data_IF_406533921409
#
_entry.id   IF_406533921409
#
_cell.length_a   1.000
_cell.length_b   1.000
_cell.length_c   1.000
_cell.angle_alpha   90.00
_cell.angle_beta   90.00
_cell.angle_gamma   90.00
#
_symmetry.space_group_name_H-M   'P 1'
#
loop_
_entity.id
_entity.type
_entity.pdbx_description
1 polymer ?
#
# COMPACT_ATOMS: atom_id res chain seq x y z
N UNK A 1 -3.68 -14.51 13.30
CA UNK A 1 -4.70 -14.21 11.81
C UNK A 1 -4.09 -13.81 10.84
N UNK A 2 -4.81 -14.30 9.56
CA UNK A 2 -4.30 -14.07 8.40
C UNK A 2 -4.15 -12.80 7.82
N UNK A 3 -3.12 -11.75 7.27
CA UNK A 3 -2.95 -10.35 6.74
C UNK A 3 -4.00 -10.26 5.98
N UNK A 4 -4.27 -11.22 4.61
CA UNK A 4 -5.34 -10.94 3.72
C UNK A 4 -6.76 -11.02 4.44
N UNK A 5 -7.17 -10.93 5.15
CA UNK A 5 -8.33 -11.61 5.94
C UNK A 5 -8.62 -10.66 7.51
N UNK A 6 -7.54 -9.60 7.54
CA UNK A 6 -7.80 -9.15 8.47
C UNK A 6 -8.34 -7.96 8.06
N UNK A 7 -9.61 -7.55 8.99
CA UNK A 7 -11.14 -6.40 8.31
C UNK A 7 -11.32 -5.97 10.14
N UNK A 8 -11.36 -4.62 10.26
CA UNK A 8 -10.36 -3.66 9.74
C UNK A 8 -8.65 -4.28 9.65
N UNK A 9 -7.77 -4.18 8.55
CA UNK A 9 -6.52 -4.16 8.48
C UNK A 9 -6.42 -2.83 8.86
N UNK A 10 -5.12 -2.18 9.95
CA UNK A 10 -4.72 -0.82 10.40
C UNK A 10 -3.15 -1.07 10.11
N UNK A 11 -3.19 -0.38 8.98
CA UNK A 11 -1.33 -0.16 8.61
C UNK A 11 -0.93 1.42 8.97
N UNK A 12 0.29 1.29 10.25
CA UNK A 12 0.93 2.25 11.15
C UNK A 12 1.90 2.18 10.60
N UNK A 13 2.75 3.46 10.12
CA UNK A 13 4.04 4.02 9.51
C UNK A 13 4.45 4.61 10.75
N UNK A 14 6.22 4.04 10.75
CA UNK A 14 6.71 4.60 12.46
C UNK A 14 6.69 6.29 11.81
N UNK A 15 6.68 7.10 12.93
CA UNK A 15 7.89 8.15 12.36
C UNK A 15 8.93 8.22 12.88
N UNK A 16 9.42 8.72 11.92
CA UNK A 16 11.37 8.54 11.20
C UNK A 16 11.77 9.91 11.12
N UNK A 17 12.57 10.72 12.40
CA UNK A 17 13.06 11.39 11.62
C UNK A 17 14.53 11.42 10.93
N UNK A 18 14.64 11.57 9.18
CA UNK A 18 16.04 11.62 8.95
C UNK A 18 15.98 10.23 8.21
N UNK A 19 14.95 9.81 8.29
CA UNK A 19 15.52 8.18 7.50
C UNK A 19 14.40 8.19 6.02
N UNK A 20 14.24 8.15 4.80
CA UNK A 20 13.22 8.03 3.83
C UNK A 20 13.18 6.27 4.08
N UNK A 21 12.77 5.60 4.88
CA UNK A 21 12.60 3.89 4.35
C UNK A 21 11.18 3.92 4.52
N UNK A 22 10.76 3.12 3.38
CA UNK A 22 9.61 2.48 3.63
C UNK A 22 9.22 1.38 4.87
N UNK A 23 8.50 1.47 6.01
CA UNK A 23 8.33 0.54 6.79
C UNK A 23 6.64 1.29 7.12
N UNK A 24 6.37 -0.27 7.42
CA UNK A 24 4.66 -0.45 8.48
C UNK A 24 4.85 -1.80 8.86
N UNK A 25 3.80 -1.20 9.83
CA UNK A 25 3.29 -2.52 10.84
C UNK A 25 1.88 -2.33 10.80
N UNK A 26 1.56 -3.83 10.39
CA UNK A 26 0.15 -4.29 10.18
C UNK A 26 -0.89 -4.70 11.36
N UNK A 27 -1.76 -4.23 11.97
CA UNK A 27 -2.60 -4.32 12.82
C UNK A 27 -4.02 -5.15 12.59
N UNK A 28 -4.39 -5.89 13.17
CA UNK A 28 -5.79 -6.63 13.19
C UNK A 28 -6.66 -5.85 14.17
N UNK A 29 -7.91 -6.01 13.86
CA UNK A 29 -9.04 -5.17 14.89
C UNK A 29 -8.88 -5.23 16.38
N UNK A 30 -8.25 -5.90 16.79
CA UNK A 30 -8.00 -6.18 18.49
C UNK A 30 -6.89 -5.60 18.46
N UNK A 31 -5.82 -4.98 17.59
CA UNK A 31 -4.48 -4.29 17.51
C UNK A 31 -3.44 -5.21 17.93
N UNK A 32 -3.24 -6.47 17.76
CA UNK A 32 -2.35 -7.15 17.90
C UNK A 32 -2.19 -7.51 16.22
N UNK A 33 -0.55 -6.81 16.28
CA UNK A 33 0.60 -6.74 15.07
C UNK A 33 0.64 -9.12 14.53
N UNK A 34 -0.20 -8.33 13.11
CA UNK A 34 0.04 -9.31 11.99
C UNK A 34 1.06 -9.52 11.22
N UNK A 35 1.38 -8.62 10.76
CA UNK A 35 2.29 -7.96 9.70
C UNK A 35 3.73 -7.06 9.65
N UNK A 36 4.52 -7.11 9.19
CA UNK A 36 5.54 -6.02 9.14
C UNK A 36 6.15 -6.10 7.63
N UNK A 37 6.04 -4.53 7.01
CA UNK A 37 6.62 -4.22 5.87
C UNK A 37 7.42 -3.85 5.98
N UNK A 38 8.96 -3.95 5.07
CA UNK A 38 10.20 -3.11 5.03
C UNK A 38 10.89 -3.64 4.21
N UNK A 39 11.45 -1.82 3.48
CA UNK A 39 11.98 -2.11 2.06
C UNK A 39 13.16 -2.85 2.09
N UNK A 40 12.85 -3.90 1.26
CA UNK A 40 13.91 -5.29 0.40
C UNK A 40 15.47 -4.25 0.03
N UNK A 41 16.55 -5.32 0.66
CA UNK A 41 17.74 -4.80 -0.57
C UNK A 41 17.88 -3.34 -0.39
N UNK A 42 17.76 -2.45 0.45
CA UNK A 42 17.77 -0.89 0.96
C UNK A 42 19.48 -0.43 0.63
N UNK A 43 20.01 -0.71 0.13
CA UNK A 43 22.04 -0.59 -0.14
C UNK A 43 22.06 0.41 0.88
N UNK A 44 23.07 0.63 1.30
CA UNK A 44 23.28 1.64 2.46
C UNK A 44 23.90 2.64 1.90
N UNK A 45 24.45 2.96 0.28
CA UNK A 45 24.92 3.74 -0.22
C UNK A 45 23.20 4.46 -0.57
N UNK A 46 22.17 3.46 -0.97
CA UNK A 46 20.85 4.35 -1.89
C UNK A 46 20.14 5.05 -0.62
N UNK A 47 20.06 4.60 0.90
CA UNK A 47 19.92 5.22 2.67
C UNK A 47 20.45 6.92 2.36
N UNK A 48 21.87 6.63 2.12
CA UNK A 48 22.61 7.95 2.00
C UNK A 48 22.60 8.53 1.20
N UNK A 49 22.06 8.30 -0.23
CA UNK A 49 21.66 9.36 -1.54
C UNK A 49 20.44 9.46 -1.26
N UNK A 50 19.36 8.84 -1.00
CA UNK A 50 18.16 9.62 -0.26
C UNK A 50 18.37 10.17 0.48
N UNK A 51 18.89 10.39 1.64
CA UNK A 51 19.60 11.71 2.78
C UNK A 51 20.00 12.76 2.47
N UNK A 52 20.57 12.81 1.20
CA UNK A 52 21.39 13.64 0.70
C UNK A 52 20.88 14.92 -0.67
N UNK A 53 19.59 14.06 -1.16
CA UNK A 53 18.48 13.95 -2.21
C UNK A 53 17.32 15.17 -1.42
N UNK A 54 16.90 16.18 -1.98
CA UNK A 54 15.78 17.28 -1.62
C UNK A 54 14.40 16.21 -1.91
N UNK A 55 14.60 15.29 -3.02
CA UNK A 55 13.26 14.79 -3.62
C UNK A 55 13.77 13.78 -4.44
N UNK A 56 13.10 12.24 -3.65
CA UNK A 56 12.97 11.24 -3.82
C UNK A 56 11.83 10.52 -5.18
N UNK A 57 10.85 11.91 -5.12
CA UNK A 57 9.89 11.32 -6.15
C UNK A 57 11.07 10.62 -7.25
N UNK A 58 9.97 9.30 -7.70
CA UNK A 58 10.94 8.61 -9.15
C UNK A 58 11.67 7.34 -8.08
N UNK A 59 12.41 7.36 -7.15
CA UNK A 59 13.27 6.10 -6.70
C UNK A 59 12.18 4.89 -6.16
N UNK A 60 12.80 3.82 -7.00
CA UNK A 60 12.38 2.21 -7.15
C UNK A 60 11.87 1.89 -5.86
N UNK A 61 10.94 1.72 -5.22
CA UNK A 61 10.93 1.08 -3.78
C UNK A 61 10.40 -0.30 -3.72
N UNK A 62 11.30 -1.03 -3.63
CA UNK A 62 10.62 -2.31 -3.00
C UNK A 62 10.49 -2.88 -2.04
N UNK A 63 9.49 -3.10 -1.32
CA UNK A 63 8.79 -3.44 0.30
C UNK A 63 8.52 -5.03 0.03
N UNK A 64 8.66 -5.79 1.34
CA UNK A 64 8.34 -7.13 1.38
C UNK A 64 7.22 -7.42 2.40
N UNK A 65 6.02 -7.87 2.80
CA UNK A 65 4.88 -7.92 3.67
C UNK A 65 5.37 -9.47 4.12
N UNK A 66 5.88 -9.39 5.44
CA UNK A 66 6.00 -10.64 6.16
C UNK A 66 5.30 -10.87 7.44
N UNK A 67 4.86 -12.01 7.60
CA UNK A 67 4.08 -12.09 8.72
C UNK A 67 5.00 -12.17 10.04
N UNK A 68 4.47 -12.75 11.38
CA UNK A 68 4.83 -12.62 12.85
C UNK A 68 6.15 -13.79 13.04
N UNK A 69 6.03 -14.55 12.00
CA UNK A 69 7.38 -15.43 12.20
C UNK A 69 8.07 -15.15 11.31
N UNK A 70 8.33 -13.60 10.59
CA UNK A 70 9.78 -13.29 9.43
C UNK A 70 9.34 -14.27 7.91
N UNK A 71 8.49 -14.97 7.84
CA UNK A 71 8.16 -15.11 6.51
C UNK A 71 7.14 -14.68 5.60
N UNK A 72 8.22 -14.27 4.05
CA UNK A 72 7.68 -13.30 3.24
C UNK A 72 6.09 -14.00 2.67
N UNK A 73 5.12 -13.03 2.61
CA UNK A 73 3.83 -13.03 2.21
C UNK A 73 3.34 -12.49 0.92
N UNK A 74 3.70 -11.73 0.44
CA UNK A 74 4.02 -10.38 -0.33
C UNK A 74 5.74 -9.79 -0.55
N UNK A 75 5.16 -9.11 -1.77
CA UNK A 75 6.31 -8.33 -2.84
C UNK A 75 6.07 -7.54 -3.28
N UNK A 76 5.80 -5.78 -3.14
CA UNK A 76 5.58 -4.87 -3.53
C UNK A 76 6.41 -4.18 -4.29
N UNK A 77 6.25 -4.14 -5.79
CA UNK A 77 7.85 -2.86 -5.93
C UNK A 77 7.16 -1.85 -6.78
N UNK A 78 7.22 -1.06 -6.79
CA UNK A 78 7.11 0.42 -7.44
C UNK A 78 8.15 0.46 -8.09
N UNK A 79 7.77 0.76 -8.79
CA UNK A 79 8.57 0.54 -10.82
C UNK A 79 8.88 2.36 -10.92
N UNK A 80 10.02 3.14 -11.56
CA UNK A 80 9.32 4.51 -11.74
C UNK A 80 9.18 4.33 -13.52
N UNK A 81 8.37 4.93 -13.69
CA UNK A 81 7.74 5.08 -15.23
C UNK A 81 7.80 6.56 -15.43
N UNK A 82 8.15 6.87 -16.07
CA UNK A 82 8.18 8.44 -17.12
C UNK A 82 7.01 9.03 -17.10
N UNK A 83 5.62 8.05 -17.26
CA UNK A 83 4.82 8.32 -17.56
C UNK A 83 3.69 8.25 -16.25
N UNK A 84 3.09 6.88 -15.45
CA UNK A 84 2.33 6.62 -14.32
C UNK A 84 3.23 5.50 -13.56
N UNK A 85 3.35 5.33 -12.33
CA UNK A 85 3.69 5.16 -11.46
C UNK A 85 3.46 3.70 -11.65
N UNK A 86 4.16 2.81 -11.97
CA UNK A 86 3.44 1.04 -11.54
C UNK A 86 3.67 0.08 -10.77
N UNK A 87 2.72 -0.33 -9.60
CA UNK A 87 3.24 -0.83 -8.82
C UNK A 87 3.16 -2.59 -8.99
N UNK A 88 4.13 -3.77 -8.84
CA UNK A 88 4.08 -4.66 -9.30
C UNK A 88 3.51 -5.69 -8.08
N UNK A 89 2.73 -6.28 -7.83
CA UNK A 89 2.21 -7.28 -6.81
C UNK A 89 3.19 -8.59 -7.31
N UNK A 90 3.77 -9.43 -6.63
CA UNK A 90 3.89 -10.89 -6.34
C UNK A 90 4.11 -11.71 -5.46
N UNK A 91 4.02 -12.93 -5.21
CA UNK A 91 3.91 -14.03 -4.10
C UNK A 91 5.45 -14.00 -4.11
N UNK A 92 5.91 -14.46 -2.91
CA UNK A 92 7.02 -15.03 -2.45
C UNK A 92 8.63 -15.78 -3.23
N UNK A 93 7.44 -16.29 -4.02
CA UNK A 93 8.43 -17.62 -5.07
C UNK A 93 7.83 -16.73 -6.41
N UNK A 94 8.23 -15.72 -6.27
CA UNK A 94 7.83 -14.67 -7.91
C UNK A 94 6.76 -14.58 -8.95
N UNK A 95 5.63 -15.11 -8.44
CA UNK A 95 4.75 -15.63 -9.43
C UNK A 95 4.07 -13.97 -9.23
N UNK A 96 3.60 -13.59 -10.65
CA UNK A 96 2.81 -12.48 -10.26
C UNK A 96 1.13 -12.89 -9.69
N UNK A 97 0.95 -11.67 -8.62
CA UNK A 97 -0.29 -11.34 -8.48
C UNK A 97 -0.83 -10.45 -9.37
N UNK A 98 -0.58 -9.20 -9.68
CA UNK A 98 -0.66 -8.21 -10.75
C UNK A 98 -0.36 -6.99 -10.55
N UNK A 99 -0.60 -6.26 -11.20
CA UNK A 99 -0.33 -4.66 -11.02
C UNK A 99 -1.21 -3.79 -10.40
N UNK A 100 -0.75 -2.48 -10.10
CA UNK A 100 -1.43 -1.47 -9.35
C UNK A 100 -0.58 0.42 -10.18
N UNK A 101 -1.70 0.52 -10.75
CA UNK A 101 -1.46 1.42 -12.38
C UNK A 101 -1.67 2.72 -11.72
N UNK A 102 -1.17 3.98 -11.58
CA UNK A 102 -1.67 5.03 -11.28
C UNK A 102 -2.31 5.48 -12.35
N UNK A 103 -3.44 6.46 -12.71
CA UNK A 103 -4.02 6.95 -13.81
C UNK A 103 -3.68 8.09 -14.01
N UNK A 104 -3.48 8.75 -15.31
CA UNK A 104 -2.88 9.99 -15.99
C UNK A 104 -4.26 11.12 -15.59
N UNK A 105 -4.80 11.24 -14.31
CA UNK A 105 -6.30 11.79 -14.46
C UNK A 105 -6.37 13.62 -14.04
N UNK A 106 -6.77 14.64 -14.87
CA UNK A 106 -5.97 15.57 -14.52
C UNK A 106 -5.97 16.35 -13.34
N UNK A 107 -7.58 15.92 -12.35
CA UNK A 107 -7.92 16.14 -11.39
C UNK A 107 -8.18 15.19 -10.33
N UNK A 108 -7.91 14.13 -10.39
CA UNK A 108 -8.22 13.08 -9.62
C UNK A 108 -7.12 12.10 -9.35
N UNK A 109 -6.49 11.15 -8.35
CA UNK A 109 -5.81 10.64 -7.68
C UNK A 109 -6.95 9.18 -8.17
N UNK A 110 -6.20 8.13 -9.28
CA UNK A 110 -6.67 7.00 -10.04
C UNK A 110 -5.94 6.17 -9.40
N UNK A 111 -6.05 4.75 -8.96
CA UNK A 111 -5.19 3.57 -9.93
C UNK A 111 -6.37 2.79 -10.51
N UNK A 112 -5.47 2.01 -11.30
CA UNK A 112 -6.18 0.77 -12.28
C UNK A 112 -5.35 -0.80 -11.38
N UNK A 113 -6.33 -1.70 -10.89
CA UNK A 113 -6.09 -2.53 -10.26
C UNK A 113 -6.25 -3.93 -11.71
N UNK A 114 -4.86 -4.63 -12.05
CA UNK A 114 -5.03 -5.50 -13.12
C UNK A 114 -4.32 -7.12 -12.70
N UNK A 115 -4.76 -7.93 -13.32
CA UNK A 115 -4.42 -9.15 -13.09
C UNK A 115 -3.06 -9.29 -14.29
N UNK A 116 -2.56 -10.74 -13.77
CA UNK A 116 -1.58 -10.85 -14.26
C UNK A 116 -1.69 -10.93 -16.42
N UNK A 117 -2.56 -10.70 -16.21
CA UNK A 117 -2.79 -10.95 -18.04
C UNK A 117 -3.24 -9.47 -18.33
N UNK A 118 -3.10 -8.49 -17.32
CA UNK A 118 -2.88 -6.92 -17.50
C UNK A 118 -4.92 -6.88 -17.92
N UNK A 119 -5.86 -7.83 -17.41
CA UNK A 119 -7.57 -7.49 -17.31
C UNK A 119 -7.11 -6.62 -16.42
N UNK A 120 -8.09 -5.40 -16.18
CA UNK A 120 -9.23 -4.76 -15.09
C UNK A 120 -9.84 -5.88 -14.54
N UNK A 121 -9.33 -5.49 -12.93
CA UNK A 121 -9.88 -6.35 -11.79
C UNK A 121 -11.06 -5.47 -11.22
N UNK A 122 -10.76 -3.86 -11.45
CA UNK A 122 -11.06 -2.90 -10.61
C UNK A 122 -10.58 -1.49 -10.37
N UNK A 123 -10.67 -0.34 -9.52
CA UNK A 123 -10.48 1.02 -9.51
C UNK A 123 -10.30 0.93 -7.90
N UNK A 124 -9.02 2.22 -7.68
CA UNK A 124 -9.41 3.06 -6.66
C UNK A 124 -9.22 4.33 -7.11
N UNK A 125 -10.09 5.05 -6.37
CA UNK A 125 -10.43 6.37 -6.75
C UNK A 125 -10.82 7.36 -5.12
N UNK A 126 -10.11 8.74 -5.19
CA UNK A 126 -10.26 8.90 -4.06
C UNK A 126 -9.42 10.45 -4.11
N UNK A 127 -10.16 11.37 -3.00
CA UNK A 127 -9.06 12.35 -2.83
C UNK A 127 -7.59 12.42 -2.11
N UNK A 128 -6.79 12.98 -2.47
CA UNK A 128 -5.47 13.18 -1.88
C UNK A 128 -5.39 13.66 -1.27
N UNK A 129 -6.29 15.24 -1.18
CA UNK A 129 -6.18 15.52 0.15
C UNK A 129 -7.15 15.44 1.12
N UNK A 130 -8.39 14.77 1.05
CA UNK A 130 -9.42 14.07 1.88
C UNK A 130 -9.00 12.61 2.59
N UNK A 131 -8.02 12.06 1.87
CA UNK A 131 -6.87 11.06 2.23
C UNK A 131 -7.94 10.26 2.22
N UNK A 132 -9.13 9.79 1.83
CA UNK A 132 -10.06 8.85 1.51
C UNK A 132 -10.20 8.01 0.34
N UNK A 133 -9.94 6.94 -0.04
CA UNK A 133 -9.68 6.07 -1.26
C UNK A 133 -11.14 4.86 -0.90
N UNK A 134 -11.31 5.33 -2.27
CA UNK A 134 -12.50 3.55 -2.10
C UNK A 134 -12.04 2.87 -3.65
N UNK A 135 -12.08 1.40 -2.99
CA UNK A 135 -11.85 0.67 -3.90
C UNK A 135 -13.23 -0.08 -4.92
N UNK A 136 -13.17 -0.16 -5.86
CA UNK A 136 -14.43 -0.72 -6.64
C UNK A 136 -14.03 -1.91 -7.95
N UNK A 137 -14.67 -2.43 -7.56
CA UNK A 137 -14.90 -3.87 -8.41
C UNK A 137 -15.01 -3.25 -9.95
N UNK A 138 -14.55 -4.34 -10.75
CA UNK A 138 -14.74 -4.13 -12.52
C UNK A 138 -15.98 -3.76 -12.84
N UNK A 139 -17.48 -4.36 -11.92
CA UNK A 139 -18.52 -3.84 -12.36
C UNK A 139 -18.88 -2.35 -11.23
N UNK A 140 -17.78 -2.18 -10.86
CA UNK A 140 -18.26 -0.71 -9.99
C UNK A 140 -18.86 -0.64 -8.39
N UNK A 141 -18.56 -2.22 -8.24
CA UNK A 141 -18.91 -2.15 -6.71
C UNK A 141 -17.84 -1.91 -5.93
N UNK A 142 -18.15 -0.80 -4.40
CA UNK A 142 -17.15 -0.91 -3.76
C UNK A 142 -17.10 -2.34 -3.00
N UNK A 143 -16.00 -2.58 -3.11
CA UNK A 143 -15.44 -4.16 -2.25
C UNK A 143 -14.38 -3.45 -0.88
N UNK A 144 -13.98 -2.59 -0.82
CA UNK A 144 -13.26 -1.83 -0.30
C UNK A 144 -13.15 -0.54 0.06
N UNK A 145 -12.17 0.26 1.08
CA UNK A 145 -11.98 1.54 1.16
C UNK A 145 -11.01 1.98 2.03
N UNK A 146 -10.03 2.98 1.97
CA UNK A 146 -8.48 2.81 2.74
C UNK A 146 -9.06 4.70 3.51
N UNK A 147 -9.06 4.30 4.93
CA UNK A 147 -9.25 5.71 5.68
C UNK A 147 -8.10 6.07 6.19
N UNK A 148 -7.26 7.33 5.84
CA UNK A 148 -6.25 7.70 6.91
C UNK A 148 -6.89 9.32 7.82
N UNK A 149 -8.27 9.46 7.73
CA UNK A 149 -8.44 10.87 8.54
C UNK A 149 -9.16 9.84 9.61
N UNK A 150 -8.25 9.36 10.30
CA UNK A 150 -8.99 8.47 11.56
C UNK A 150 -8.98 9.30 12.48
N UNK A 151 -10.44 10.28 12.99
CA UNK A 151 -10.14 10.69 14.59
C UNK A 151 -10.28 9.59 15.23
N UNK A 152 -9.15 9.04 16.08
CA UNK A 152 -9.04 8.44 17.73
C UNK A 152 -10.26 7.28 17.82
N UNK A 153 -9.70 6.24 17.07
CA UNK A 153 -10.36 4.82 17.60
C UNK A 153 -9.99 4.43 19.16
N UNK A 154 -9.48 5.38 19.96
CA UNK A 154 -9.20 5.19 21.27
C UNK A 154 -7.52 5.62 21.54
N UNK A 155 -7.11 5.26 22.53
CA UNK A 155 -5.55 5.43 22.69
C UNK A 155 -4.05 4.93 21.96
N UNK A 156 -4.79 3.66 21.72
CA UNK A 156 -4.27 2.56 20.53
C UNK A 156 -3.45 3.30 19.24
N UNK A 157 -4.78 3.75 19.01
CA UNK A 157 -4.38 4.39 17.26
C UNK A 157 -4.51 5.49 17.01
N UNK A 158 -3.35 6.55 18.04
CA UNK A 158 -3.36 8.27 18.07
C UNK A 158 -2.25 8.52 17.45
N UNK A 159 -1.65 7.78 16.49
CA UNK A 159 -0.34 8.18 15.15
C UNK A 159 -0.59 8.58 13.69
N UNK A 160 -0.39 9.74 13.63
CA UNK A 160 -0.47 10.72 12.40
C UNK A 160 -0.49 10.24 11.27
N UNK A 161 0.21 8.52 11.42
CA UNK A 161 0.85 8.56 9.98
C UNK A 161 0.24 6.74 10.15
N UNK A 162 -1.41 6.78 10.54
CA UNK A 162 -1.98 5.31 10.39
C UNK A 162 -2.77 5.51 9.29
N UNK A 163 -3.44 4.49 8.91
CA UNK A 163 -4.65 4.45 8.00
C UNK A 163 -5.46 2.93 8.07
N UNK A 164 -6.05 2.95 7.74
CA UNK A 164 -7.03 1.89 7.93
C UNK A 164 -7.50 1.68 7.04
N UNK A 165 -7.71 0.08 5.80
CA UNK A 165 -8.38 -0.60 5.40
C UNK A 165 -9.18 -1.30 5.76
N UNK A 166 -10.68 -1.43 5.37
CA UNK A 166 -11.88 -2.18 5.51
C UNK A 166 -12.39 -2.53 4.26
N UNK A 167 -12.65 -3.74 4.12
CA UNK A 167 -13.41 -5.00 2.89
C UNK A 167 -14.88 -4.97 3.51
N UNK A 168 -15.46 -4.99 2.44
CA UNK A 168 -16.69 -4.60 2.52
C UNK A 168 -17.23 -5.73 2.83
N UNK A 169 -16.90 -6.88 1.72
CA UNK A 169 -17.32 -8.37 1.89
C UNK A 169 -16.42 -8.89 2.62
N UNK A 170 -16.53 -10.20 3.34
CA UNK A 170 -15.83 -11.07 4.20
C UNK A 170 -15.12 -11.64 3.29
N UNK A 171 -15.58 -12.15 1.88
CA UNK A 171 -14.10 -13.07 0.97
C UNK A 171 -14.24 -12.20 -0.31
N UNK A 172 -12.79 -11.68 -0.89
CA UNK A 172 -12.90 -11.47 -2.52
C UNK A 172 -11.96 -12.10 -2.94
N UNK A 173 -12.64 -12.24 -4.27
CA UNK A 173 -11.70 -13.44 -5.43
C UNK A 173 -10.50 -12.98 -5.31
N UNK A 174 -9.46 -13.89 -5.93
CA UNK A 174 -8.65 -13.51 -5.74
C UNK A 174 -8.24 -13.08 -7.78
N UNK A 175 -7.38 -12.45 -8.41
CA UNK A 175 -5.95 -12.22 -7.57
C UNK A 175 -6.53 -10.73 -6.84
N UNK A 176 -7.81 -10.03 -6.60
CA UNK A 176 -8.24 -8.71 -6.23
C UNK A 176 -8.00 -8.50 -4.69
N UNK A 177 -8.12 -9.70 -3.87
CA UNK A 177 -8.46 -9.60 -2.86
C UNK A 177 -6.97 -9.49 -2.30
N UNK A 178 -5.58 -9.80 -2.93
CA UNK A 178 -4.58 -9.67 -2.35
C UNK A 178 -3.93 -8.38 -3.34
N UNK A 179 -4.50 -7.70 -4.44
CA UNK A 179 -4.10 -6.03 -4.74
C UNK A 179 -5.59 -5.33 -3.91
N UNK A 180 -6.21 -5.35 -3.43
CA UNK A 180 -7.30 -4.78 -2.64
C UNK A 180 -5.89 -4.15 -1.43
N UNK A 181 -5.33 -5.55 -0.31
CA UNK A 181 -4.76 -5.25 0.33
C UNK A 181 -3.72 -4.51 0.43
N UNK A 182 -2.59 -4.32 -1.33
CA UNK A 182 -1.51 -4.12 -1.61
C UNK A 182 -1.71 -2.59 -1.53
N UNK A 183 -2.77 -1.99 -2.07
CA UNK A 183 -3.44 -1.07 -2.74
C UNK A 183 -3.12 -0.07 -1.78
N UNK A 184 -3.26 -0.33 -0.36
CA UNK A 184 -3.03 0.80 0.75
C UNK A 184 -1.67 1.09 1.31
N UNK A 185 -0.77 -0.10 0.70
CA UNK A 185 0.91 0.17 0.89
C UNK A 185 1.13 0.46 -0.32
N UNK A 186 1.15 0.74 -1.68
CA UNK A 186 1.07 1.15 -2.77
C UNK A 186 0.86 2.62 -3.21
N UNK A 187 -0.63 3.03 -2.61
CA UNK A 187 -1.10 4.38 -2.18
C UNK A 187 -0.10 5.41 -1.79
N UNK A 188 0.40 4.82 -0.13
CA UNK A 188 1.07 5.42 0.30
C UNK A 188 2.63 5.70 0.27
N UNK A 189 3.13 4.75 -0.56
CA UNK A 189 4.44 5.03 -1.55
C UNK A 189 4.39 5.67 -2.68
N UNK A 190 2.82 6.24 -3.19
CA UNK A 190 3.24 7.22 -4.45
C UNK A 190 2.44 8.16 -3.72
N UNK A 191 2.07 8.49 -2.23
CA UNK A 191 1.33 10.12 -1.94
C UNK A 191 2.72 10.83 -1.29
N UNK A 192 4.14 9.62 -1.18
CA UNK A 192 5.10 10.40 -0.73
C UNK A 192 5.76 11.02 -1.72
N UNK A 193 5.85 10.99 -2.47
CA UNK A 193 6.13 11.44 -3.67
C UNK A 193 5.80 13.10 -3.66
N UNK A 194 4.94 13.46 -3.41
CA UNK A 194 4.62 14.81 -3.24
C UNK A 194 4.20 15.60 -2.01
N UNK A 195 5.15 14.56 -1.03
CA UNK A 195 4.76 15.93 0.15
C UNK A 195 6.51 16.14 0.86
N UNK A 196 7.32 16.69 0.34
CA UNK A 196 8.29 16.98 1.03
C UNK A 196 8.08 19.26 1.47
#
# INVERSE_FOLDING_TARGET
MDFFAANPLLVKQPKRFLVDESEYHCFDQHGRQIAHVHEANLDTGMRVLRHLVDNTAGFQRKVVVNDMHRRPRLMIDKQWSWMTATTSVAWPDGRPVGTIEQDLKFFKAGFTLMDPWKRRLGTVEGNFVGREFTINDHNGHEVARVDRSVPDLGEIFTAADTYVLRHRYPTLPEPLRTLVVASGIAIDLVLREGSR
#
